data_IF_674090966464
#
_entry.id   IF_674090966464
#
_cell.length_a   1.000
_cell.length_b   1.000
_cell.length_c   1.000
_cell.angle_alpha   90.00
_cell.angle_beta   90.00
_cell.angle_gamma   90.00
#
_symmetry.space_group_name_H-M   'P 1'
#
loop_
_entity.id
_entity.type
_entity.pdbx_description
1 polymer ?
#
# COMPACT_ATOMS: atom_id res chain seq x y z
N UNK A 1 15.95 63.70 -61.65
CA UNK A 1 15.09 62.76 -62.13
C UNK A 1 15.14 61.77 -62.46
N UNK A 2 14.33 60.97 -62.05
CA UNK A 2 14.78 59.72 -61.79
C UNK A 2 15.75 59.15 -61.01
N UNK A 3 15.39 57.61 -60.27
CA UNK A 3 15.48 56.86 -59.56
C UNK A 3 15.59 57.63 -58.17
N UNK A 4 14.14 57.18 -57.51
CA UNK A 4 14.16 56.70 -56.02
C UNK A 4 12.59 56.29 -56.57
N UNK A 5 12.57 55.23 -56.91
CA UNK A 5 11.30 54.16 -57.16
C UNK A 5 11.57 52.81 -57.56
N UNK A 6 12.14 52.42 -55.91
CA UNK A 6 12.48 50.62 -55.70
C UNK A 6 13.03 50.79 -54.26
N UNK A 7 12.29 50.25 -54.04
CA UNK A 7 12.90 49.52 -52.68
C UNK A 7 11.24 50.02 -51.13
N UNK A 8 10.41 49.43 -51.61
CA UNK A 8 9.19 48.86 -50.84
C UNK A 8 8.59 47.80 -51.41
N UNK A 9 9.05 46.50 -51.84
CA UNK A 9 8.61 45.36 -51.69
C UNK A 9 8.75 45.06 -50.33
N UNK A 10 8.31 44.50 -49.47
CA UNK A 10 7.00 43.02 -48.54
C UNK A 10 8.45 42.83 -48.27
N UNK A 11 8.49 42.66 -47.25
CA UNK A 11 8.22 41.88 -45.85
C UNK A 11 7.01 41.57 -45.42
N UNK A 12 6.18 40.97 -46.04
CA UNK A 12 5.34 39.92 -45.22
C UNK A 12 5.63 38.90 -44.81
N UNK A 13 6.33 39.10 -43.76
CA UNK A 13 6.23 37.40 -42.41
C UNK A 13 5.09 37.06 -42.11
N UNK A 14 4.55 35.64 -42.95
CA UNK A 14 3.60 34.82 -42.67
C UNK A 14 4.09 34.40 -41.28
N UNK A 15 2.94 35.11 -40.12
CA UNK A 15 2.98 34.13 -39.04
C UNK A 15 2.03 33.18 -39.22
N UNK A 16 2.63 32.14 -39.64
CA UNK A 16 1.96 30.71 -39.37
C UNK A 16 1.66 30.55 -38.31
N UNK A 17 0.33 30.86 -37.66
CA UNK A 17 0.33 30.53 -36.07
C UNK A 17 0.15 29.14 -35.76
N UNK A 18 1.25 28.28 -35.75
CA UNK A 18 1.19 26.49 -35.50
C UNK A 18 0.68 26.66 -34.05
N UNK A 19 -1.11 26.51 -34.20
CA UNK A 19 -1.52 26.13 -33.34
C UNK A 19 -1.62 24.58 -32.89
N UNK A 20 -0.82 24.30 -32.21
CA UNK A 20 -0.75 22.90 -31.79
C UNK A 20 -1.82 22.49 -30.76
N UNK A 21 -2.66 22.07 -31.39
CA UNK A 21 -4.55 21.43 -30.58
C UNK A 21 -3.98 20.30 -29.62
N UNK A 22 -3.99 20.72 -28.85
CA UNK A 22 -3.77 19.75 -27.90
C UNK A 22 -4.91 18.81 -28.06
N UNK A 23 -4.86 18.01 -28.38
CA UNK A 23 -5.71 16.98 -28.73
C UNK A 23 -6.17 16.35 -27.11
N UNK A 24 -7.05 16.58 -26.28
CA UNK A 24 -7.46 15.91 -25.05
C UNK A 24 -7.42 14.92 -25.88
N UNK A 25 -6.79 13.53 -26.05
CA UNK A 25 -7.50 12.71 -25.73
C UNK A 25 -8.40 11.99 -25.02
N UNK A 26 -9.74 12.65 -24.73
CA UNK A 26 -10.81 11.62 -24.37
C UNK A 26 -10.73 10.46 -24.53
N UNK A 27 -10.57 9.84 -23.13
CA UNK A 27 -10.11 8.31 -23.72
C UNK A 27 -11.94 8.06 -23.74
N UNK A 28 -12.51 7.08 -24.57
CA UNK A 28 -13.51 6.52 -24.62
C UNK A 28 -13.95 5.89 -23.46
N UNK A 29 -15.36 6.27 -23.13
CA UNK A 29 -16.19 5.93 -22.01
C UNK A 29 -16.67 4.36 -22.02
N UNK A 30 -16.04 3.63 -20.79
CA UNK A 30 -15.55 2.28 -21.00
C UNK A 30 -16.83 1.88 -20.67
N UNK A 31 -17.13 0.46 -21.90
CA UNK A 31 -18.08 -0.23 -21.96
C UNK A 31 -18.80 -0.87 -20.36
N UNK A 32 -17.75 -0.94 -19.74
CA UNK A 32 -17.90 -2.19 -18.43
C UNK A 32 -17.35 -0.93 -17.38
N UNK A 33 -17.95 -0.08 -16.67
CA UNK A 33 -17.43 1.20 -16.02
C UNK A 33 -17.10 0.64 -14.19
N UNK A 34 -17.66 -0.26 -14.02
CA UNK A 34 -17.53 -1.16 -12.32
C UNK A 34 -15.99 -1.88 -12.45
N UNK A 35 -15.05 -1.50 -11.55
CA UNK A 35 -14.17 -2.16 -11.17
C UNK A 35 -14.20 -2.34 -9.63
N UNK A 36 -13.91 -3.82 -10.24
CA UNK A 36 -13.77 -4.53 -8.33
C UNK A 36 -12.28 -4.80 -8.23
N UNK A 37 -11.95 -3.79 -6.69
CA UNK A 37 -10.74 -4.02 -6.48
C UNK A 37 -11.05 -4.38 -5.12
N UNK A 38 -9.98 -5.92 -4.91
CA UNK A 38 -10.45 -6.42 -3.84
C UNK A 38 -8.58 -5.99 -2.92
N UNK A 39 -9.00 -5.84 -1.90
CA UNK A 39 -7.70 -5.47 -0.88
C UNK A 39 -7.92 -5.23 0.77
N UNK A 40 -6.61 -4.78 1.51
CA UNK A 40 -6.18 -5.28 2.49
C UNK A 40 -7.35 -4.02 3.76
N UNK A 41 -7.97 -4.49 4.94
CA UNK A 41 -8.40 -3.54 5.27
C UNK A 41 -7.48 -1.90 6.31
N UNK A 42 -6.19 -2.82 6.48
CA UNK A 42 -5.24 -1.73 6.34
C UNK A 42 -4.97 -0.45 5.29
N UNK A 43 -5.06 -0.95 4.44
CA UNK A 43 -4.93 -0.07 2.88
C UNK A 43 -5.64 0.74 3.02
N UNK A 44 -7.38 0.33 3.09
CA UNK A 44 -8.26 1.36 3.43
C UNK A 44 -8.59 2.25 4.51
N UNK A 45 -8.38 1.56 5.34
CA UNK A 45 -7.58 2.31 6.78
C UNK A 45 -6.83 3.16 7.10
N UNK A 46 -6.02 3.23 5.76
CA UNK A 46 -4.98 4.34 5.43
C UNK A 46 -5.59 5.55 5.47
N UNK A 47 -6.46 5.35 4.37
CA UNK A 47 -7.06 6.92 3.82
C UNK A 47 -6.28 7.05 2.29
N UNK A 48 -5.40 6.15 2.23
CA UNK A 48 -4.70 6.28 0.67
C UNK A 48 -5.91 6.27 -0.02
N UNK A 49 -6.69 4.86 -0.27
CA UNK A 49 -7.95 5.31 -1.78
C UNK A 49 -8.69 5.96 -1.72
N UNK A 50 -8.94 6.77 -0.30
CA UNK A 50 -10.07 7.62 -0.23
C UNK A 50 -9.12 9.22 -1.27
N UNK A 51 -8.22 8.94 -1.56
CA UNK A 51 -7.41 9.94 -2.34
C UNK A 51 -7.28 9.64 -3.81
N UNK A 52 -6.53 8.26 -4.20
CA UNK A 52 -6.31 7.66 -5.31
C UNK A 52 -7.69 7.37 -6.19
N UNK A 53 -8.81 6.29 -5.61
CA UNK A 53 -9.66 6.55 -6.47
C UNK A 53 -10.38 7.34 -6.95
N UNK A 54 -10.86 8.59 -5.98
CA UNK A 54 -11.81 9.65 -7.10
C UNK A 54 -10.52 10.00 -8.46
N UNK A 55 -9.27 10.06 -7.80
CA UNK A 55 -8.56 10.68 -9.32
C UNK A 55 -8.65 9.56 -10.48
N UNK A 56 -8.37 8.09 -9.70
CA UNK A 56 -8.73 7.33 -11.30
C UNK A 56 -9.82 7.68 -11.52
N UNK A 57 -11.36 7.60 -11.52
CA UNK A 57 -12.40 7.60 -12.14
C UNK A 57 -12.33 8.72 -12.57
N UNK A 58 -11.78 10.37 -12.02
CA UNK A 58 -12.04 10.93 -12.95
C UNK A 58 -10.98 11.09 -14.33
N UNK A 59 -10.52 10.14 -14.06
CA UNK A 59 -9.34 10.31 -14.97
C UNK A 59 -9.73 9.13 -16.36
N UNK A 60 -10.27 8.11 -15.84
CA UNK A 60 -10.62 7.19 -16.73
C UNK A 60 -12.14 6.71 -17.11
N UNK A 61 -13.29 7.13 -16.21
CA UNK A 61 -14.45 7.28 -16.43
C UNK A 61 -14.93 5.86 -15.61
N UNK A 62 -13.71 5.26 -15.09
CA UNK A 62 -14.38 3.56 -14.49
C UNK A 62 -14.76 3.86 -13.21
N UNK A 63 -15.84 2.87 -12.24
CA UNK A 63 -16.00 3.25 -11.06
C UNK A 63 -15.35 2.15 -9.89
N UNK A 64 -14.45 2.35 -9.13
CA UNK A 64 -13.73 1.25 -8.28
C UNK A 64 -14.98 0.21 -6.86
N UNK A 65 -15.24 -0.05 -6.98
CA UNK A 65 -15.74 -0.87 -5.78
C UNK A 65 -14.86 -1.91 -4.96
N UNK A 66 -14.56 -0.92 -4.02
CA UNK A 66 -13.32 -1.52 -3.10
C UNK A 66 -14.06 -2.57 -2.16
N UNK A 67 -13.35 -3.72 -1.72
CA UNK A 67 -13.84 -4.83 -1.13
C UNK A 67 -12.96 -4.59 -0.37
N UNK A 68 -12.92 -4.52 0.78
CA UNK A 68 -11.74 -4.37 1.95
C UNK A 68 -12.09 -6.19 2.54
N UNK A 69 -11.02 -6.31 2.51
CA UNK A 69 -10.67 -7.82 3.63
C UNK A 69 -9.51 -7.88 4.43
N UNK A 70 -9.26 -9.04 5.17
CA UNK A 70 -8.52 -9.81 5.18
C UNK A 70 -7.45 -10.41 4.09
N UNK A 71 -5.95 -10.26 4.24
CA UNK A 71 -5.55 -11.04 3.27
C UNK A 71 -5.66 -12.33 2.06
N UNK A 72 -6.07 -13.57 3.05
CA UNK A 72 -6.57 -14.55 2.37
C UNK A 72 -7.73 -14.28 1.67
N UNK A 73 -8.27 -13.24 2.19
CA UNK A 73 -9.71 -13.46 2.11
C UNK A 73 -9.39 -12.40 0.22
N UNK A 74 -9.32 -11.28 0.36
CA UNK A 74 -8.66 -10.90 -0.56
C UNK A 74 -7.94 -11.61 -1.96
N UNK A 75 -6.98 -12.30 -1.26
CA UNK A 75 -6.21 -13.21 -2.30
C UNK A 75 -7.54 -13.80 -3.03
N UNK A 76 -8.10 -14.89 -2.29
CA UNK A 76 -9.12 -15.59 -2.31
C UNK A 76 -10.18 -14.98 -3.63
N UNK A 77 -10.46 -13.88 -3.43
CA UNK A 77 -11.24 -13.51 -5.00
C UNK A 77 -10.37 -13.21 -6.27
N UNK A 78 -9.36 -13.15 -6.35
CA UNK A 78 -8.48 -12.86 -6.78
C UNK A 78 -8.33 -14.25 -7.91
N UNK A 79 -8.03 -15.45 -6.77
CA UNK A 79 -8.15 -16.57 -7.30
C UNK A 79 -9.13 -17.25 -7.81
N UNK A 80 -10.49 -16.96 -7.21
CA UNK A 80 -11.78 -17.05 -8.38
C UNK A 80 -12.19 -16.45 -9.36
N UNK A 81 -11.40 -15.28 -9.42
CA UNK A 81 -12.08 -14.22 -10.54
C UNK A 81 -13.31 -13.20 -10.07
N UNK A 82 -13.77 -13.11 -8.69
CA UNK A 82 -14.45 -12.43 -8.27
C UNK A 82 -14.47 -10.65 -7.71
N UNK A 83 -12.58 -10.41 -8.46
CA UNK A 83 -12.20 -9.23 -8.47
C UNK A 83 -11.90 -8.78 -9.97
N UNK A 84 -11.37 -7.73 -10.06
CA UNK A 84 -10.68 -7.59 -11.41
C UNK A 84 -9.20 -6.89 -11.32
N UNK A 85 -8.89 -6.74 -9.91
CA UNK A 85 -7.69 -6.43 -9.73
C UNK A 85 -7.45 -6.17 -8.03
N UNK A 86 -6.48 -6.53 -7.20
CA UNK A 86 -5.77 -6.36 -6.40
C UNK A 86 -4.67 -5.71 -6.10
N UNK A 87 -4.86 -4.88 -4.72
CA UNK A 87 -3.62 -4.40 -4.33
C UNK A 87 -3.52 -5.01 -2.55
N UNK A 88 -2.06 -5.83 -2.55
CA UNK A 88 -2.12 -6.66 -1.22
C UNK A 88 -0.62 -6.28 -1.05
N UNK A 89 0.08 -6.64 -0.03
CA UNK A 89 0.94 -6.37 0.84
C UNK A 89 1.58 -7.61 1.41
N UNK A 90 1.25 -9.09 0.64
CA UNK A 90 1.77 -10.24 1.44
C UNK A 90 2.75 -11.01 0.45
N UNK A 91 3.85 -10.49 -0.68
CA UNK A 91 4.64 -11.62 -1.36
C UNK A 91 4.40 -12.80 -1.43
N UNK A 92 4.62 -13.15 -0.03
CA UNK A 92 4.59 -14.65 0.14
C UNK A 92 3.51 -15.17 -0.34
N UNK A 93 2.18 -14.90 -0.08
CA UNK A 93 0.87 -15.19 -0.12
C UNK A 93 0.73 -14.72 -1.77
N UNK A 94 1.03 -14.14 -2.14
CA UNK A 94 0.35 -13.66 -3.60
C UNK A 94 0.98 -13.71 -4.45
N UNK A 95 2.37 -15.08 -4.72
CA UNK A 95 3.20 -15.90 -5.15
C UNK A 95 2.58 -16.91 -5.87
N UNK A 96 1.69 -17.61 -4.80
CA UNK A 96 0.95 -18.70 -5.48
C UNK A 96 -0.43 -18.01 -6.54
N UNK A 97 -0.74 -17.35 -6.67
CA UNK A 97 -1.68 -16.32 -7.15
C UNK A 97 -0.95 -15.87 -8.99
N UNK A 98 0.55 -15.65 -8.93
CA UNK A 98 1.58 -15.70 -10.01
C UNK A 98 1.62 -16.79 -10.57
N UNK A 99 2.12 -17.45 -9.80
CA UNK A 99 2.32 -18.47 -10.47
C UNK A 99 1.45 -19.94 -10.96
N UNK A 100 0.24 -19.83 -10.28
CA UNK A 100 -0.74 -20.20 -11.18
C UNK A 100 -1.60 -19.82 -12.67
N UNK A 101 -0.95 -18.40 -12.49
CA UNK A 101 -1.31 -17.67 -13.93
C UNK A 101 -2.73 -16.67 -13.20
N UNK A 102 -3.10 -16.90 -11.96
CA UNK A 102 -4.86 -16.30 -11.68
C UNK A 102 -4.45 -15.08 -11.92
N UNK A 103 -3.53 -14.36 -11.54
CA UNK A 103 -3.30 -12.48 -12.06
C UNK A 103 -2.25 -12.46 -12.51
N UNK A 104 -2.31 -11.27 -13.20
CA UNK A 104 -0.81 -11.07 -14.57
C UNK A 104 -0.97 -9.84 -13.87
N UNK A 105 0.50 -9.01 -14.81
CA UNK A 105 0.80 -7.36 -14.00
C UNK A 105 0.66 -7.33 -12.63
N UNK A 106 1.71 -7.91 -12.16
CA UNK A 106 2.52 -8.26 -10.66
C UNK A 106 3.38 -7.10 -10.55
N UNK A 107 3.33 -5.92 -9.96
CA UNK A 107 3.88 -4.47 -10.29
C UNK A 107 3.82 -3.86 -8.88
N UNK A 108 5.24 -3.79 -8.70
CA UNK A 108 5.46 -3.17 -7.76
C UNK A 108 5.32 -1.54 -7.32
N UNK A 109 4.27 -1.70 -6.20
CA UNK A 109 3.92 0.03 -6.09
C UNK A 109 4.57 0.52 -5.29
N UNK A 110 4.78 0.52 -3.62
CA UNK A 110 5.19 1.09 -2.93
C UNK A 110 5.42 -0.05 -1.90
N UNK A 111 5.65 0.40 -0.75
CA UNK A 111 6.11 0.00 0.59
C UNK A 111 5.82 1.17 1.81
N UNK A 112 5.28 0.35 2.75
CA UNK A 112 5.47 1.00 4.16
C UNK A 112 6.34 0.30 5.03
N UNK A 113 6.66 0.49 6.47
CA UNK A 113 7.28 -0.29 7.17
C UNK A 113 6.60 -1.01 8.61
N UNK A 114 6.77 -1.64 8.86
CA UNK A 114 6.18 -2.09 10.36
C UNK A 114 7.38 -1.53 11.41
N UNK A 115 6.46 -1.21 12.19
CA UNK A 115 7.35 -1.04 13.51
C UNK A 115 7.33 -1.96 15.16
N UNK A 116 7.75 -2.09 15.60
CA UNK A 116 7.80 -3.26 16.58
C UNK A 116 7.53 -1.57 17.91
N UNK A 117 6.41 -1.43 19.15
CA UNK A 117 6.35 -0.73 19.31
C UNK A 117 6.41 -1.31 21.34
N UNK A 118 6.33 -0.07 21.83
CA UNK A 118 6.07 -0.94 23.39
C UNK A 118 6.08 0.19 24.55
N UNK A 119 6.25 0.17 25.73
CA UNK A 119 6.04 1.26 26.47
C UNK A 119 7.20 1.62 26.58
N UNK A 120 7.24 2.94 27.06
CA UNK A 120 8.57 4.17 26.86
C UNK A 120 9.73 3.31 27.65
N UNK A 121 9.63 3.06 29.25
CA UNK A 121 10.09 2.16 29.96
C UNK A 121 10.99 1.11 29.52
N UNK A 122 10.58 0.10 28.29
CA UNK A 122 10.80 -0.52 27.49
C UNK A 122 11.89 -1.42 28.29
N UNK A 123 10.68 -2.39 29.51
CA UNK A 123 11.55 -3.35 30.14
C UNK A 123 12.14 -4.77 29.44
N UNK A 124 11.94 -4.75 28.30
CA UNK A 124 12.63 -5.92 27.62
C UNK A 124 13.83 -5.42 26.92
N UNK A 125 14.19 -4.15 27.02
CA UNK A 125 15.33 -3.48 25.90
C UNK A 125 15.21 -3.93 24.75
N UNK A 126 14.15 -3.57 23.98
CA UNK A 126 13.69 -3.76 22.08
C UNK A 126 14.68 -2.54 22.01
N UNK A 127 14.58 -1.29 22.20
CA UNK A 127 14.88 0.11 21.48
C UNK A 127 16.28 -0.42 21.11
N UNK A 128 16.17 -0.12 19.85
CA UNK A 128 17.59 0.11 19.06
C UNK A 128 17.56 -1.52 18.57
N UNK A 129 17.33 -2.28 19.01
CA UNK A 129 17.46 -3.29 18.48
C UNK A 129 16.70 -3.94 16.97
N UNK A 130 17.42 -5.15 15.96
CA UNK A 130 16.50 -5.46 14.81
C UNK A 130 15.37 -6.37 15.12
N UNK A 131 14.78 -6.07 14.04
CA UNK A 131 13.26 -6.84 14.78
C UNK A 131 13.29 -8.26 14.88
N UNK A 132 14.04 -9.50 15.01
CA UNK A 132 14.47 -10.88 15.60
C UNK A 132 14.64 -10.75 16.44
N UNK A 133 16.18 -9.78 16.75
CA UNK A 133 16.50 -9.31 18.10
C UNK A 133 15.45 -8.52 19.37
N UNK A 134 14.59 -7.93 18.65
CA UNK A 134 13.72 -7.31 19.41
C UNK A 134 12.62 -8.52 19.78
N UNK A 135 12.00 -9.31 19.31
CA UNK A 135 11.32 -10.08 19.48
C UNK A 135 11.86 -11.61 20.38
N UNK A 136 13.22 -11.70 20.24
CA UNK A 136 13.70 -12.63 21.28
C UNK A 136 14.08 -12.29 22.51
N UNK A 137 14.41 -10.55 22.69
CA UNK A 137 14.32 -9.87 23.95
C UNK A 137 13.39 -9.77 24.82
N UNK A 138 11.83 -9.70 23.83
CA UNK A 138 10.57 -9.90 24.58
C UNK A 138 10.55 -11.43 24.78
N UNK A 139 10.39 -11.91 24.72
CA UNK A 139 10.16 -13.98 24.74
C UNK A 139 11.04 -14.15 25.68
N UNK A 140 12.40 -13.49 25.86
CA UNK A 140 13.62 -13.78 27.09
C UNK A 140 12.75 -13.27 28.38
N UNK A 141 12.17 -12.00 28.29
CA UNK A 141 11.62 -11.46 29.75
C UNK A 141 10.26 -11.98 29.80
N UNK A 142 9.53 -12.76 28.69
CA UNK A 142 7.99 -12.74 29.43
C UNK A 142 7.22 -11.57 29.35
N UNK A 143 7.57 -10.41 28.45
CA UNK A 143 7.28 -9.08 28.56
C UNK A 143 6.01 -9.64 27.65
N UNK A 144 4.56 -8.90 28.29
CA UNK A 144 3.58 -8.72 27.62
C UNK A 144 3.60 -8.23 26.22
N UNK A 145 2.96 -9.77 24.75
CA UNK A 145 2.69 -8.88 23.68
C UNK A 145 1.29 -9.04 22.84
N UNK A 146 1.20 -8.33 22.59
CA UNK A 146 -0.02 -8.23 21.97
C UNK A 146 -0.16 -7.93 20.47
N UNK A 147 -0.78 -9.75 19.66
CA UNK A 147 -0.60 -10.09 18.60
C UNK A 147 -2.12 -9.75 18.24
N UNK A 148 -2.33 -9.13 16.43
CA UNK A 148 -3.27 -9.12 16.32
C UNK A 148 -4.29 -10.68 16.00
N UNK A 149 -3.55 -11.63 15.60
CA UNK A 149 -4.23 -13.11 16.08
C UNK A 149 -5.51 -13.44 14.97
N UNK A 150 -5.59 -12.73 14.24
CA UNK A 150 -6.91 -12.46 13.05
C UNK A 150 -6.41 -12.70 11.90
N UNK A 151 -5.22 -13.07 11.33
CA UNK A 151 -4.67 -13.58 10.04
C UNK A 151 -4.55 -12.79 9.02
N UNK A 152 -4.75 -11.75 9.65
CA UNK A 152 -4.17 -10.01 8.48
C UNK A 152 -2.73 -10.21 8.59
N UNK A 153 -2.44 -9.12 7.19
CA UNK A 153 -0.88 -9.11 6.63
C UNK A 153 -0.17 -9.05 7.74
N UNK A 154 -0.48 -8.14 9.00
CA UNK A 154 0.42 -7.93 10.31
C UNK A 154 0.75 -9.35 11.05
N UNK A 155 -0.81 -10.07 10.97
CA UNK A 155 -0.25 -10.86 11.90
C UNK A 155 0.72 -11.93 11.04
N UNK A 156 0.54 -12.37 9.96
CA UNK A 156 0.85 -12.89 9.13
C UNK A 156 2.65 -12.52 9.00
N UNK A 157 3.28 -11.27 9.10
CA UNK A 157 4.03 -11.04 9.43
C UNK A 157 4.88 -11.01 10.60
N UNK A 158 4.25 -11.07 12.13
CA UNK A 158 4.35 -10.81 12.87
C UNK A 158 4.96 -12.51 13.27
N UNK A 159 4.01 -13.39 12.92
CA UNK A 159 4.25 -15.01 12.89
C UNK A 159 6.02 -15.23 12.39
N UNK A 160 5.98 -14.36 11.14
CA UNK A 160 7.09 -14.53 10.29
C UNK A 160 8.33 -14.28 11.43
N UNK A 161 8.51 -13.46 12.05
CA UNK A 161 9.28 -12.73 12.85
C UNK A 161 9.53 -14.01 13.95
N UNK A 162 8.12 -14.36 14.91
CA UNK A 162 8.43 -15.22 15.58
C UNK A 162 9.44 -16.61 15.33
N UNK A 163 9.04 -17.02 14.01
CA UNK A 163 9.56 -17.92 13.22
C UNK A 163 11.04 -17.56 12.90
N UNK A 164 10.94 -16.73 12.76
CA UNK A 164 12.75 -16.18 12.35
C UNK A 164 13.85 -16.42 14.01
N UNK A 165 13.16 -15.51 14.52
CA UNK A 165 13.59 -15.84 16.30
C UNK A 165 13.73 -17.19 16.89
N UNK A 166 12.91 -18.21 15.93
CA UNK A 166 13.30 -19.65 16.12
C UNK A 166 12.11 -19.66 18.10
N UNK A 167 11.24 -19.30 17.62
CA UNK A 167 10.40 -18.72 19.09
C UNK A 167 8.76 -19.59 18.38
N UNK A 168 7.83 -20.21 19.56
CA UNK A 168 6.64 -20.25 19.18
C UNK A 168 6.24 -19.67 20.35
N UNK A 169 5.24 -18.45 20.29
CA UNK A 169 4.72 -18.03 21.55
C UNK A 169 3.10 -17.88 21.80
N UNK A 170 2.94 -18.81 21.23
CA UNK A 170 1.16 -19.57 21.80
C UNK A 170 1.34 -20.29 22.66
N UNK A 171 -0.07 -20.05 23.33
CA UNK A 171 0.52 -20.60 24.82
C UNK A 171 0.73 -19.96 25.71
N UNK A 172 1.68 -19.03 25.78
CA UNK A 172 2.25 -18.18 27.03
C UNK A 172 1.35 -17.47 27.41
N UNK A 173 1.42 -17.32 28.89
CA UNK A 173 0.79 -15.93 29.09
C UNK A 173 0.96 -14.80 28.88
N UNK A 174 2.21 -14.33 28.42
CA UNK A 174 2.89 -12.64 28.02
C UNK A 174 2.63 -12.56 26.51
N UNK A 175 2.01 -14.04 25.72
CA UNK A 175 1.16 -13.25 24.53
C UNK A 175 0.28 -13.70 24.45
N UNK A 176 -0.67 -12.57 23.95
CA UNK A 176 -1.95 -12.46 23.64
C UNK A 176 -2.30 -11.72 22.25
N UNK A 177 -3.76 -13.08 21.95
CA UNK A 177 -4.05 -12.71 20.43
C UNK A 177 -5.06 -11.61 20.90
N UNK A 178 -5.42 -10.87 20.37
CA UNK A 178 -6.40 -9.14 20.36
C UNK A 178 -7.88 -9.60 19.56
N UNK A 179 -7.55 -10.78 18.32
CA UNK A 179 -8.78 -11.05 17.72
C UNK A 179 -8.99 -9.78 17.14
N UNK A 180 -8.49 -8.28 16.84
CA UNK A 180 -8.91 -7.26 16.13
C UNK A 180 -7.90 -6.83 15.50
N UNK A 181 -8.94 -5.72 15.02
CA UNK A 181 -7.96 -4.45 14.33
C UNK A 181 -6.84 -4.02 14.55
N UNK A 182 -6.17 -3.56 14.21
CA UNK A 182 -4.60 -2.79 14.17
C UNK A 182 -4.88 -2.10 15.37
N UNK A 183 -5.70 -0.42 14.90
CA UNK A 183 -6.18 0.07 16.19
C UNK A 183 -6.54 -0.01 17.39
N UNK A 184 -7.01 -1.20 17.56
CA UNK A 184 -7.82 -2.32 18.50
C UNK A 184 -6.70 -2.49 19.53
N UNK A 185 -5.95 -3.26 18.72
CA UNK A 185 -4.55 -4.12 18.79
C UNK A 185 -3.75 -3.13 19.71
N UNK A 186 -3.47 -1.56 18.67
CA UNK A 186 -2.49 -0.97 19.87
C UNK A 186 -3.24 -0.31 20.85
N UNK A 187 -4.60 -0.19 21.16
CA UNK A 187 -4.96 0.43 22.67
C UNK A 187 -5.15 -0.83 23.59
N UNK A 188 -5.31 -1.81 23.28
CA UNK A 188 -4.74 -3.14 24.21
C UNK A 188 -3.77 -3.12 24.72
N UNK A 189 -2.19 -3.14 23.60
CA UNK A 189 -0.64 -3.06 24.08
C UNK A 189 -0.62 -1.39 24.53
N UNK A 190 -0.99 -0.82 24.68
CA UNK A 190 -1.03 0.41 25.46
C UNK A 190 -1.64 0.49 27.16
N UNK A 191 -2.98 -0.33 26.78
CA UNK A 191 -3.89 0.11 28.18
C UNK A 191 -2.91 -1.20 29.11
N UNK A 192 -2.28 -2.43 28.34
CA UNK A 192 -1.58 -3.64 28.86
C UNK A 192 -0.52 -3.19 29.62
N UNK A 193 0.73 -2.17 28.92
CA UNK A 193 2.34 -1.82 28.84
C UNK A 193 2.51 -3.15 27.93
N UNK A 194 1.94 -3.11 26.90
CA UNK A 194 2.51 -4.35 25.92
C UNK A 194 3.53 -4.19 25.38
N UNK A 195 3.99 -4.97 24.60
CA UNK A 195 4.76 -4.76 23.21
C UNK A 195 3.64 -5.01 21.55
N UNK A 196 3.78 -4.59 20.88
CA UNK A 196 3.13 -5.24 19.59
C UNK A 196 3.77 -4.44 17.86
N UNK A 197 3.62 -5.63 17.38
CA UNK A 197 3.72 -5.15 15.85
C UNK A 197 2.80 -4.40 14.83
N UNK A 198 3.28 -3.41 14.68
CA UNK A 198 2.01 -2.61 13.58
C UNK A 198 2.96 -1.70 12.87
N UNK A 199 1.87 -1.60 11.53
CA UNK A 199 2.21 -0.72 10.45
C UNK A 199 2.79 0.42 11.16
N UNK A 200 3.57 1.58 10.50
CA UNK A 200 3.80 3.18 11.08
C UNK A 200 2.49 3.92 10.60
N UNK A 201 1.92 3.58 9.70
CA UNK A 201 0.42 4.60 9.61
C UNK A 201 -0.87 4.64 10.51
N UNK A 202 -0.79 3.02 10.95
CA UNK A 202 -2.14 2.88 12.72
C UNK A 202 -1.26 3.72 13.20
N UNK A 203 0.21 3.32 13.80
CA UNK A 203 0.60 3.94 14.93
C UNK A 203 0.62 5.43 14.90
N UNK A 204 1.04 6.34 13.67
CA UNK A 204 0.54 7.66 13.84
C UNK A 204 -0.39 8.24 13.84
N UNK A 205 -1.16 7.52 13.08
CA UNK A 205 -2.90 8.11 13.57
C UNK A 205 -3.48 7.51 14.80
N UNK A 206 -2.49 6.68 15.64
CA UNK A 206 -2.98 6.62 17.08
C UNK A 206 -2.39 7.34 18.27
N UNK A 207 -1.08 7.47 17.44
CA UNK A 207 -0.29 8.25 18.23
C UNK A 207 -0.53 9.12 19.89
N UNK A 208 -1.82 9.61 19.43
CA UNK A 208 -2.38 10.79 20.26
C UNK A 208 -3.23 9.75 21.71
N UNK A 209 -3.54 8.39 21.23
CA UNK A 209 -4.46 7.81 21.99
C UNK A 209 -3.72 6.77 23.01
N UNK A 210 -2.65 6.88 22.13
CA UNK A 210 -1.61 5.36 22.85
C UNK A 210 -0.10 5.80 23.94
N UNK A 211 0.55 5.24 25.12
CA UNK A 211 1.27 5.72 25.67
C UNK A 211 2.44 4.64 25.35
N UNK A 212 2.66 4.54 24.11
CA UNK A 212 3.35 3.79 23.50
C UNK A 212 4.25 4.40 22.51
N UNK A 213 5.83 3.70 22.83
CA UNK A 213 6.75 4.05 21.69
C UNK A 213 7.91 3.62 20.70
N UNK A 214 7.61 3.68 19.56
CA UNK A 214 8.45 2.92 18.60
C UNK A 214 10.06 2.64 19.12
N UNK A 215 9.86 1.21 18.85
CA UNK A 215 11.28 0.93 19.45
C UNK A 215 12.10 0.33 18.73
N UNK A 216 11.57 -0.19 17.79
CA UNK A 216 12.84 -1.27 16.93
C UNK A 216 12.04 -0.71 15.23
N UNK A 217 12.85 -0.22 14.67
CA UNK A 217 12.39 0.12 13.43
C UNK A 217 13.23 -0.34 12.01
N UNK A 218 13.32 0.17 10.81
CA UNK A 218 13.95 0.63 9.78
C UNK A 218 14.97 -0.89 9.33
N UNK A 219 14.37 -2.03 10.23
CA UNK A 219 15.09 -3.20 9.04
C UNK A 219 14.51 -3.52 8.23
N UNK A 220 14.83 -4.24 7.26
CA UNK A 220 14.15 -5.00 5.79
C UNK A 220 13.09 -5.93 6.72
N UNK A 221 13.55 -6.71 7.36
CA UNK A 221 12.43 -8.09 7.29
C UNK A 221 10.81 -6.76 7.91
N UNK A 222 10.78 -5.84 8.56
CA UNK A 222 9.99 -4.95 8.62
C UNK A 222 9.08 -4.08 7.51
N UNK A 223 9.77 -3.73 6.31
CA UNK A 223 9.53 -3.97 5.21
C UNK A 223 8.27 -4.39 5.03
N UNK A 224 6.85 -3.93 4.59
CA UNK A 224 5.56 -3.98 4.22
C UNK A 224 5.51 -3.68 2.71
N UNK A 225 5.91 -4.54 1.59
CA UNK A 225 5.67 -4.42 0.16
C UNK A 225 4.28 -5.13 -0.07
N UNK A 226 4.00 -3.54 -1.33
CA UNK A 226 2.51 -3.57 -1.59
C UNK A 226 2.55 -3.86 -3.21
N UNK A 227 1.96 -4.94 -4.06
CA UNK A 227 1.72 -4.92 -4.83
C UNK A 227 0.25 -4.79 -5.81
N UNK A 228 0.39 -4.06 -6.67
CA UNK A 228 -1.21 -4.48 -7.76
C UNK A 228 -1.35 -5.30 -8.69
N UNK A 229 -2.07 -6.19 -8.72
CA UNK A 229 -2.36 -7.08 -9.73
C UNK A 229 -3.45 -7.43 -10.25
N UNK A 230 -3.13 -7.43 -11.70
CA UNK A 230 -4.93 -7.47 -12.08
C UNK A 230 -4.94 -9.34 -12.36
N UNK A 231 -6.48 -9.56 -12.05
CA UNK A 231 -7.28 -10.90 -12.28
C UNK A 231 -6.95 -11.50 -13.97
N UNK A 232 -6.57 -12.35 -14.12
CA UNK A 232 -6.27 -12.88 -15.57
C UNK A 232 -7.48 -13.20 -16.44
N UNK A 233 -8.31 -12.29 -17.32
CA UNK A 233 -9.38 -12.36 -18.13
C UNK A 233 -9.10 -13.25 -19.02
N UNK A 234 -7.62 -13.99 -19.29
CA UNK A 234 -7.53 -15.00 -19.78
C UNK A 234 -7.90 -16.83 -18.93
N UNK A 235 -7.94 -16.75 -17.84
CA UNK A 235 -8.70 -17.30 -16.83
C UNK A 235 -10.28 -16.92 -16.66
N UNK A 236 -10.63 -15.92 -16.49
CA UNK A 236 -11.87 -15.23 -15.88
C UNK A 236 -12.38 -14.52 -16.29
N UNK A 237 -13.75 -15.26 -17.46
CA UNK A 237 -14.08 -14.08 -18.75
C UNK A 237 -14.91 -13.03 -18.25
N UNK A 238 -15.63 -13.19 -16.66
CA UNK A 238 -16.21 -11.95 -16.43
C UNK A 238 -15.86 -10.55 -15.51
N UNK A 239 -14.54 -11.08 -15.52
CA UNK A 239 -13.38 -9.75 -14.90
C UNK A 239 -13.68 -8.58 -15.43
N UNK A 240 -13.86 -7.48 -15.38
CA UNK A 240 -13.48 -6.49 -16.26
C UNK A 240 -11.78 -6.24 -16.56
N UNK A 241 -11.51 -6.79 -17.68
CA UNK A 241 -10.21 -6.92 -18.61
C UNK A 241 -9.33 -5.43 -18.39
N UNK A 242 -10.67 -4.64 -18.67
CA UNK A 242 -9.75 -2.98 -19.35
C UNK A 242 -9.90 -2.25 -18.01
N UNK A 243 -10.61 -2.02 -17.40
CA UNK A 243 -10.75 -1.76 -15.80
C UNK A 243 -9.40 -2.11 -14.92
N UNK A 244 -9.17 -3.37 -14.49
CA UNK A 244 -8.46 -4.05 -14.13
C UNK A 244 -6.85 -3.71 -14.31
N UNK A 245 -6.76 -3.64 -15.56
CA UNK A 245 -5.56 -3.45 -15.88
C UNK A 245 -5.13 -1.66 -16.08
N UNK A 246 -5.92 -0.72 -16.73
CA UNK A 246 -5.96 0.27 -16.12
C UNK A 246 -5.93 1.17 -14.58
N UNK A 247 -6.29 0.63 -13.41
CA UNK A 247 -6.22 0.83 -12.39
C UNK A 247 -4.47 0.33 -11.82
N UNK A 248 -3.87 -0.88 -12.42
CA UNK A 248 -3.35 -1.62 -12.38
C UNK A 248 -2.18 -0.71 -12.57
N UNK A 249 -2.13 -0.30 -14.22
CA UNK A 249 -0.86 0.78 -14.56
C UNK A 249 -1.30 2.53 -14.04
N UNK A 250 -2.10 2.79 -13.61
CA UNK A 250 -2.38 3.68 -12.45
C UNK A 250 -2.14 3.99 -11.31
N UNK A 251 -1.97 2.74 -10.67
CA UNK A 251 -0.84 2.76 -9.28
C UNK A 251 0.45 2.63 -9.56
N UNK A 252 1.47 2.23 -10.91
CA UNK A 252 2.47 2.74 -10.82
C UNK A 252 2.94 3.97 -11.60
N UNK A 253 1.74 4.61 -11.90
CA UNK A 253 1.84 6.11 -12.82
C UNK A 253 2.74 6.99 -12.31
N UNK A 254 3.90 7.59 -12.69
CA UNK A 254 4.54 8.31 -12.47
C UNK A 254 3.94 9.83 -11.41
N UNK A 255 2.37 10.18 -11.99
CA UNK A 255 1.62 11.08 -10.88
C UNK A 255 1.32 10.64 -9.99
N UNK A 256 0.84 9.15 -9.92
CA UNK A 256 0.26 8.68 -8.79
C UNK A 256 1.32 8.41 -7.93
N UNK A 257 2.63 7.66 -8.32
CA UNK A 257 3.46 7.49 -7.58
C UNK A 257 3.85 8.77 -6.68
N UNK A 258 4.26 9.96 -7.08
CA UNK A 258 3.84 11.30 -6.53
C UNK A 258 3.66 11.72 -5.67
N UNK A 259 2.00 11.39 -6.11
CA UNK A 259 0.93 11.38 -4.88
C UNK A 259 1.17 10.52 -3.46
N UNK A 260 1.63 9.20 -4.02
CA UNK A 260 1.74 8.44 -3.12
C UNK A 260 2.69 8.76 -2.07
N UNK A 261 4.15 9.39 -2.67
CA UNK A 261 5.26 9.80 -1.26
C UNK A 261 5.24 10.93 -1.13
N UNK A 262 4.02 11.60 -1.26
CA UNK A 262 3.56 13.19 -0.54
C UNK A 262 2.29 12.75 0.58
N UNK A 263 1.74 11.31 0.09
CA UNK A 263 0.52 11.05 1.27
C UNK A 263 0.96 10.79 2.64
N UNK A 264 0.44 11.84 3.79
CA UNK A 264 0.68 11.74 4.73
C UNK A 264 1.85 12.98 5.81
N UNK A 265 2.16 13.39 4.93
CA UNK A 265 3.09 14.43 5.24
C UNK A 265 3.13 15.48 5.60
N UNK A 266 1.46 15.95 5.22
CA UNK A 266 0.81 17.33 5.64
C UNK A 266 0.12 17.04 7.62
N UNK A 267 -0.23 15.77 7.70
CA UNK A 267 -0.98 15.19 8.55
C UNK A 267 0.12 14.70 9.28
N UNK A 268 0.90 14.63 9.71
CA UNK A 268 2.24 13.27 10.06
C UNK A 268 4.03 13.83 10.17
N UNK A 269 4.13 14.74 9.54
CA UNK A 269 5.32 15.40 9.20
C UNK A 269 6.37 14.34 8.46
N UNK A 270 5.77 13.52 7.54
CA UNK A 270 6.38 11.98 6.90
C UNK A 270 5.55 11.25 6.43
N UNK A 271 6.17 10.96 5.14
CA UNK A 271 4.69 9.74 3.91
C UNK A 271 4.67 8.97 4.90
N UNK A 272 3.18 8.45 4.63
CA UNK A 272 2.97 6.99 4.65
C UNK A 272 3.44 5.88 4.18
N UNK A 273 3.68 6.49 2.59
CA UNK A 273 4.22 5.53 1.77
C UNK A 273 5.23 5.99 1.30
N UNK A 274 5.80 4.93 0.61
CA UNK A 274 7.33 5.09 -0.12
C UNK A 274 7.16 4.63 -1.60
N UNK A 275 6.84 5.19 -2.57
CA UNK A 275 6.73 4.65 -4.28
C UNK A 275 8.27 4.11 -4.51
N UNK A 276 7.58 2.55 -4.88
CA UNK A 276 8.24 1.73 -5.32
C UNK A 276 8.14 1.51 -7.12
N UNK A 277 7.15 1.87 -7.87
CA UNK A 277 7.55 1.47 -9.00
C UNK A 277 8.70 1.64 -10.11
N UNK A 278 9.01 0.51 -10.24
CA UNK A 278 10.01 0.81 -10.97
C UNK A 278 11.55 0.22 -10.24
N UNK A 279 11.39 0.17 -9.14
CA UNK A 279 12.41 -0.56 -8.19
C UNK A 279 12.68 -1.89 -7.82
N UNK A 280 13.82 -2.09 -7.42
CA UNK A 280 13.70 -3.41 -7.12
C UNK A 280 14.10 -4.07 -5.72
N UNK A 281 13.11 -4.06 -5.25
CA UNK A 281 13.61 -4.19 -3.46
C UNK A 281 14.12 -5.96 -2.53
#
# INVERSE_FOLDING_TARGET
MEVRKLLLAVLAVSWMAFCLGVVDATAADPKVKDVILATTTSTVDSGLLDVLVPIFEKQTGFRVKTISAGTGQALAMGEKGEADVLLCHAPAAEKPLVDSGAVINYLLVMHNDFVIVGPAGDPAGVKGKSSVEAFKAIAAKEAMFISRGDDSGTHKKELSLWKQANIKPSGSKWYQESGQGMGATLLMASEKAGYTLTDRGTYLAQKKNVKLEILSEGDKALLNIYHVMQVNPAKFSKVNAEGGKAFAEFMVAPATQKIIGEFGKEKYGSPLFFPDAGKQL
#
